data_IF_702902161513
#
_entry.id   IF_702902161513
#
_cell.length_a   1.000
_cell.length_b   1.000
_cell.length_c   1.000
_cell.angle_alpha   90.00
_cell.angle_beta   90.00
_cell.angle_gamma   90.00
#
_symmetry.space_group_name_H-M   'P 1'
#
loop_
_entity.id
_entity.type
_entity.pdbx_description
1 polymer ?
#
# COMPACT_ATOMS: atom_id res chain seq x y z
N UNK A 1 8.78 30.42 4.39
CA UNK A 1 9.15 29.09 3.68
C UNK A 1 7.64 28.93 2.63
N UNK A 2 8.68 29.12 1.19
CA UNK A 2 7.43 28.43 0.23
C UNK A 2 7.78 27.04 -0.15
N UNK A 3 6.45 26.67 -0.35
CA UNK A 3 6.44 24.83 -0.89
C UNK A 3 5.53 24.78 -1.90
N UNK A 4 6.03 24.47 -2.94
CA UNK A 4 5.15 23.68 -4.33
C UNK A 4 5.17 22.38 -4.24
N UNK A 5 3.46 22.06 -4.51
CA UNK A 5 2.98 20.63 -4.67
C UNK A 5 3.59 20.68 -5.93
N UNK A 6 4.05 19.35 -6.26
CA UNK A 6 4.43 18.52 -7.32
C UNK A 6 3.79 17.37 -7.53
N UNK A 7 2.56 17.01 -6.55
CA UNK A 7 2.53 15.54 -6.74
C UNK A 7 0.92 15.96 -6.93
N UNK A 8 0.00 17.18 -6.64
CA UNK A 8 -0.90 17.32 -6.50
C UNK A 8 -2.19 16.19 -5.67
N UNK A 9 -2.35 15.18 -6.23
CA UNK A 9 -3.00 14.46 -5.69
C UNK A 9 -2.16 13.46 -5.00
N UNK A 10 -2.79 13.05 -3.39
CA UNK A 10 -1.88 12.67 -2.42
C UNK A 10 -1.40 10.89 -2.90
N UNK A 11 0.09 10.44 -3.00
CA UNK A 11 0.60 9.77 -3.71
C UNK A 11 0.38 8.39 -3.15
N UNK A 12 -0.31 8.30 -1.76
CA UNK A 12 -1.17 7.17 -1.06
C UNK A 12 -2.05 6.30 -2.45
N UNK A 13 -2.99 7.48 -2.97
CA UNK A 13 -4.19 6.89 -3.93
C UNK A 13 -3.34 6.64 -5.49
N UNK A 14 -2.83 5.10 -5.38
CA UNK A 14 -1.86 4.66 -6.02
C UNK A 14 -3.56 4.04 -7.70
N UNK A 15 -4.99 4.62 -7.50
CA UNK A 15 -5.28 4.35 -8.32
C UNK A 15 -6.08 2.90 -8.75
N UNK A 16 -5.56 2.07 -7.72
CA UNK A 16 -6.26 0.10 -8.23
C UNK A 16 -7.73 0.44 -7.04
N UNK A 17 -7.49 1.34 -6.01
CA UNK A 17 -8.70 1.20 -5.05
C UNK A 17 -9.42 1.83 -5.70
N UNK A 18 -10.91 1.73 -5.81
CA UNK A 18 -12.07 2.66 -6.75
C UNK A 18 -13.37 2.45 -5.74
N UNK A 19 -13.04 1.35 -4.69
CA UNK A 19 -14.49 1.37 -3.82
C UNK A 19 -13.30 0.92 -2.16
N UNK A 20 -13.56 1.79 -1.09
CA UNK A 20 -13.15 1.94 -0.18
C UNK A 20 -14.08 1.09 1.06
N UNK A 21 -13.17 0.09 1.42
CA UNK A 21 -13.99 -0.95 2.55
C UNK A 21 -13.98 0.09 3.33
N UNK A 22 -14.55 -0.58 4.96
CA UNK A 22 -14.73 0.34 5.92
C UNK A 22 -13.67 0.33 6.92
N UNK A 23 -12.81 1.63 7.13
CA UNK A 23 -11.25 2.01 7.91
C UNK A 23 -10.15 0.83 6.85
N UNK A 24 -10.00 1.26 5.58
CA UNK A 24 -9.01 0.71 4.90
C UNK A 24 -6.95 1.53 5.01
N UNK A 25 -6.44 0.21 5.46
CA UNK A 25 -5.23 0.98 5.88
C UNK A 25 -4.72 1.68 4.77
N UNK A 26 -3.70 2.40 4.50
CA UNK A 26 -3.21 3.47 3.55
C UNK A 26 -2.41 2.66 3.04
N UNK A 27 -2.22 2.81 1.75
CA UNK A 27 -1.46 2.70 0.68
C UNK A 27 0.36 2.57 1.10
N UNK A 28 0.57 3.65 1.56
CA UNK A 28 1.92 4.07 2.02
C UNK A 28 2.46 3.32 3.03
N UNK A 29 1.47 3.53 4.07
CA UNK A 29 1.72 2.12 5.30
C UNK A 29 1.90 0.60 4.97
N UNK A 30 0.91 0.36 4.11
CA UNK A 30 1.18 -0.89 3.36
C UNK A 30 2.56 -1.58 2.75
N UNK A 31 2.87 -0.59 2.23
CA UNK A 31 4.00 -0.47 1.22
C UNK A 31 5.16 -0.80 2.55
N UNK A 32 5.54 -0.02 3.35
CA UNK A 32 6.11 0.12 4.70
C UNK A 32 5.80 -1.04 5.93
N UNK A 33 5.17 -1.86 5.58
CA UNK A 33 5.01 -3.34 6.20
C UNK A 33 5.81 -4.19 5.69
N UNK A 34 5.52 -4.05 4.10
CA UNK A 34 6.00 -5.15 3.09
C UNK A 34 7.59 -4.77 3.01
N UNK A 35 7.72 -3.15 3.15
CA UNK A 35 9.53 -2.95 3.65
C UNK A 35 10.38 -3.77 4.87
N UNK A 36 9.18 -3.31 5.76
CA UNK A 36 9.93 -3.61 7.13
C UNK A 36 10.32 -5.63 7.35
N UNK A 37 8.95 -6.29 6.64
CA UNK A 37 8.36 -7.63 6.38
C UNK A 37 9.55 -8.63 5.70
N UNK A 38 10.58 -7.48 5.03
CA UNK A 38 11.39 -8.17 4.17
C UNK A 38 10.51 -8.76 2.89
N UNK A 39 9.75 -8.69 2.06
CA UNK A 39 8.90 -9.10 1.14
C UNK A 39 10.27 -9.28 -0.08
N UNK A 40 10.06 -10.03 -0.76
CA UNK A 40 11.35 -10.29 -2.23
C UNK A 40 10.62 -11.20 -3.55
N UNK A 41 10.46 -11.22 -4.06
CA UNK A 41 10.08 -11.80 -5.50
C UNK A 41 9.92 -13.24 -5.17
N UNK A 42 10.79 -13.91 -4.08
CA UNK A 42 10.25 -15.75 -3.66
C UNK A 42 10.01 -15.54 -2.16
N UNK A 43 9.48 -14.39 -1.89
CA UNK A 43 8.92 -14.71 -0.52
C UNK A 43 7.17 -15.03 -0.75
N UNK A 44 6.71 -15.68 0.54
CA UNK A 44 5.13 -16.18 0.25
C UNK A 44 4.58 -15.30 1.64
N UNK A 45 3.99 -14.69 0.67
CA UNK A 45 3.29 -13.54 1.98
C UNK A 45 1.83 -14.13 1.97
N UNK A 46 1.00 -13.94 3.33
CA UNK A 46 -0.43 -14.33 3.46
C UNK A 46 -0.69 -13.92 4.61
N UNK A 47 -1.94 -13.16 4.42
CA UNK A 47 -2.63 -11.84 5.47
C UNK A 47 -3.98 -12.44 5.51
N UNK A 48 -4.73 -13.77 6.59
CA UNK A 48 -5.87 -14.10 6.68
C UNK A 48 -7.01 -13.28 6.48
N UNK A 49 -6.48 -12.20 7.11
CA UNK A 49 -7.61 -11.05 7.44
C UNK A 49 -7.51 -9.60 6.21
N UNK A 50 -7.36 -10.24 5.46
CA UNK A 50 -6.89 -8.75 4.14
C UNK A 50 -7.60 -8.31 3.86
N UNK A 51 -8.92 -7.94 4.24
CA UNK A 51 -9.82 -7.25 4.47
C UNK A 51 -10.12 -6.39 2.84
N UNK A 52 -9.73 -4.97 2.72
CA UNK A 52 -9.46 -4.24 1.47
C UNK A 52 -8.22 -5.16 0.47
N UNK A 53 -7.16 -5.74 1.16
CA UNK A 53 -6.22 -6.82 0.27
C UNK A 53 -5.03 -5.42 0.18
N UNK A 54 -5.34 -4.48 0.37
CA UNK A 54 -4.14 -3.35 0.71
C UNK A 54 -2.93 -3.88 0.64
N UNK A 55 -2.44 -4.85 2.00
CA UNK A 55 -1.21 -4.92 2.20
C UNK A 55 -0.85 -6.35 1.49
N UNK A 56 -1.71 -6.95 1.10
CA UNK A 56 -1.52 -7.91 -0.21
C UNK A 56 -1.06 -7.33 -1.48
N UNK A 57 -1.52 -6.73 -1.90
CA UNK A 57 -1.49 -5.53 -3.37
C UNK A 57 -0.09 -4.58 -3.23
N UNK A 58 0.25 -3.96 -2.01
CA UNK A 58 1.45 -3.16 -1.95
C UNK A 58 2.69 -4.46 -1.52
N UNK A 59 2.51 -5.70 -1.02
CA UNK A 59 3.64 -6.32 -1.07
C UNK A 59 3.84 -7.00 -2.13
N UNK A 60 2.81 -7.20 -3.05
CA UNK A 60 3.14 -7.92 -4.66
C UNK A 60 3.75 -7.03 -5.31
N UNK A 61 3.22 -5.86 -5.36
CA UNK A 61 4.12 -4.39 -6.30
C UNK A 61 5.49 -4.02 -5.75
N UNK A 62 6.03 -4.95 -4.26
CA UNK A 62 6.96 -4.37 -3.85
C UNK A 62 8.37 -5.58 -3.87
N UNK A 63 7.48 -7.00 -4.29
CA UNK A 63 8.01 -8.45 -4.87
C UNK A 63 8.70 -8.07 -5.96
#
# INVERSE_FOLDING_TARGET
MLLLDTSGIGLHKRGYRRNSVEAPIKETIAAGIADLAHVYPDSVVCDPMCGSGTLMIESALKA
#
